data_IF_838083713667
#
_entry.id   IF_838083713667
#
_cell.length_a   1.000
_cell.length_b   1.000
_cell.length_c   1.000
_cell.angle_alpha   90.00
_cell.angle_beta   90.00
_cell.angle_gamma   90.00
#
_symmetry.space_group_name_H-M   'P 1'
#
loop_
_entity.id
_entity.type
_entity.pdbx_description
1 polymer ?
#
# COMPACT_ATOMS: atom_id res chain seq x y z
N UNK A 1 3.43 9.92 -7.12
CA UNK A 1 3.09 9.05 -7.93
C UNK A 1 1.62 8.06 -7.13
N UNK A 2 0.53 8.23 -7.16
CA UNK A 2 -0.84 6.96 -6.52
C UNK A 2 -1.23 6.17 -7.86
N UNK A 3 -0.96 4.94 -7.07
CA UNK A 3 -1.79 3.73 -7.71
C UNK A 3 -3.04 3.46 -7.35
N UNK A 4 -3.81 3.12 -7.55
CA UNK A 4 -5.44 2.31 -6.65
C UNK A 4 -5.25 1.00 -7.49
N UNK A 5 -5.78 -0.13 -6.64
CA UNK A 5 -5.79 -1.67 -7.00
C UNK A 5 -7.14 -1.80 -6.25
N UNK A 6 -8.72 -2.78 -7.37
CA UNK A 6 -9.58 -2.93 -6.24
C UNK A 6 -8.90 -4.56 -6.81
N UNK A 7 -9.37 -5.47 -5.21
CA UNK A 7 -9.44 -6.50 -5.19
C UNK A 7 -10.11 -7.66 -4.78
N UNK A 8 -11.21 -8.35 -5.01
CA UNK A 8 -12.54 -9.06 -5.53
C UNK A 8 -12.31 -10.25 -5.69
N UNK A 9 -11.76 -10.61 -4.09
CA UNK A 9 -11.33 -12.64 -4.13
C UNK A 9 -10.19 -12.49 -5.07
N UNK A 10 -10.76 -13.26 -6.39
CA UNK A 10 -9.46 -13.50 -7.63
C UNK A 10 -9.30 -12.45 -8.47
N UNK A 11 -9.61 -11.29 -8.75
CA UNK A 11 -9.59 -10.06 -9.45
C UNK A 11 -8.69 -9.37 -8.60
N UNK A 12 -7.70 -8.67 -9.56
CA UNK A 12 -6.78 -7.52 -9.27
C UNK A 12 -6.86 -6.69 -10.53
N UNK A 13 -7.39 -5.30 -9.97
CA UNK A 13 -7.54 -4.61 -11.47
C UNK A 13 -6.84 -3.53 -10.93
N UNK A 14 -6.17 -2.81 -11.49
CA UNK A 14 -5.83 -1.75 -11.50
C UNK A 14 -7.08 -0.17 -12.04
N UNK A 15 -7.14 0.63 -11.32
CA UNK A 15 -8.42 1.49 -11.72
C UNK A 15 -7.72 2.88 -11.64
N UNK A 16 -8.44 4.16 -11.92
CA UNK A 16 -8.05 5.45 -11.83
C UNK A 16 -8.40 5.86 -10.58
N UNK A 17 -8.18 7.09 -10.29
CA UNK A 17 -8.32 7.50 -8.96
C UNK A 17 -9.79 8.40 -9.70
N UNK A 18 -10.23 8.72 -11.07
CA UNK A 18 -11.41 9.25 -11.10
C UNK A 18 -12.63 7.98 -10.96
N UNK A 19 -12.18 6.59 -10.81
CA UNK A 19 -12.92 5.82 -11.06
C UNK A 19 -13.12 5.15 -9.42
N UNK A 20 -12.46 5.91 -8.93
CA UNK A 20 -12.61 5.43 -7.05
C UNK A 20 -14.63 6.05 -6.55
N UNK A 21 -14.89 5.06 -6.43
CA UNK A 21 -16.16 5.38 -5.85
C UNK A 21 -16.55 4.92 -4.60
N UNK A 22 -17.39 5.03 -3.57
CA UNK A 22 -17.79 4.72 -2.74
C UNK A 22 -18.35 2.77 -2.50
N UNK A 23 -18.64 2.46 -3.64
CA UNK A 23 -19.03 1.51 -4.11
C UNK A 23 -18.31 0.34 -4.24
N UNK A 24 -16.82 0.97 -4.78
CA UNK A 24 -15.85 0.07 -4.45
C UNK A 24 -15.28 -0.90 -3.36
N UNK A 25 -16.40 -0.51 -2.03
CA UNK A 25 -16.11 -1.44 -0.67
C UNK A 25 -16.68 -2.74 -0.84
N UNK A 26 -17.03 -3.26 -1.72
CA UNK A 26 -17.36 -4.92 -1.99
C UNK A 26 -15.65 -5.62 -1.76
N UNK A 27 -14.89 -4.98 -1.99
CA UNK A 27 -13.75 -5.62 -2.49
C UNK A 27 -12.04 -5.01 -1.65
N UNK A 28 -11.03 -5.15 -1.56
CA UNK A 28 -10.12 -4.27 -0.86
C UNK A 28 -9.53 -3.28 -1.90
N UNK A 29 -9.38 -2.08 -1.35
CA UNK A 29 -8.96 -1.01 -2.01
C UNK A 29 -7.46 -1.06 -1.59
N UNK A 30 -6.51 -1.33 -2.43
CA UNK A 30 -5.08 -1.01 -2.22
C UNK A 30 -4.38 0.23 -2.86
N UNK A 31 -4.67 1.28 -2.32
CA UNK A 31 -3.81 2.75 -2.50
C UNK A 31 -2.31 2.57 -2.63
N UNK A 32 -1.62 2.31 -3.74
CA UNK A 32 -0.26 2.36 -3.60
C UNK A 32 0.76 4.20 -3.12
N UNK A 33 1.15 4.16 -2.59
CA UNK A 33 1.49 5.53 -2.36
C UNK A 33 3.10 5.98 -2.74
N UNK A 34 4.10 6.34 -3.95
CA UNK A 34 4.85 6.53 -3.40
C UNK A 34 5.63 7.96 -4.16
N UNK A 35 5.82 8.59 -3.34
CA UNK A 35 6.44 10.37 -3.09
C UNK A 35 5.14 10.55 -4.19
N UNK A 36 3.85 11.10 -3.22
CA UNK A 36 3.15 11.70 -3.60
C UNK A 36 3.59 13.38 -3.25
N UNK A 37 2.80 13.70 -4.53
CA UNK A 37 2.76 15.46 -4.75
C UNK A 37 1.86 15.73 -4.02
N UNK A 38 1.83 17.50 -3.76
CA UNK A 38 0.48 18.20 -3.21
C UNK A 38 -0.85 17.43 -3.42
N UNK A 39 -1.22 17.63 -4.85
CA UNK A 39 -2.67 17.09 -5.55
C UNK A 39 -2.78 15.68 -4.94
N UNK A 40 -1.46 14.77 -4.74
CA UNK A 40 -2.31 13.59 -4.47
C UNK A 40 -2.16 13.24 -3.16
N UNK A 41 -1.45 14.01 -2.26
CA UNK A 41 -1.95 14.21 -0.49
C UNK A 41 -3.19 14.71 -0.08
N UNK A 42 -3.72 15.74 -1.36
CA UNK A 42 -5.13 16.04 -0.90
C UNK A 42 -5.88 15.17 -1.14
N UNK A 43 -5.97 14.25 -2.17
CA UNK A 43 -6.87 13.64 -2.73
C UNK A 43 -7.79 12.57 -1.50
N UNK A 44 -6.05 11.77 -0.87
CA UNK A 44 -5.69 10.94 -0.17
C UNK A 44 -6.79 11.19 0.77
N UNK A 45 -6.32 12.68 1.24
CA UNK A 45 -7.82 12.73 3.16
C UNK A 45 -8.67 13.07 2.47
N UNK A 46 -9.30 13.93 1.11
CA UNK A 46 -10.57 14.07 1.04
C UNK A 46 -11.37 12.95 0.59
N UNK A 47 -10.51 12.05 -0.19
CA UNK A 47 -11.75 10.86 -1.20
C UNK A 47 -11.20 9.47 -0.48
N UNK A 48 -10.17 9.59 0.48
CA UNK A 48 -9.72 8.09 1.05
C UNK A 48 -9.59 8.25 2.70
N UNK A 49 -9.87 9.43 3.08
CA UNK A 49 -9.95 10.14 4.37
C UNK A 49 -8.26 9.63 5.24
N UNK A 50 -7.37 9.56 4.17
CA UNK A 50 -5.94 8.84 5.00
C UNK A 50 -4.88 10.42 4.87
N UNK A 51 -4.74 10.54 6.51
CA UNK A 51 -3.74 11.79 6.08
C UNK A 51 -2.18 11.07 6.21
N UNK A 52 -1.14 11.44 4.94
CA UNK A 52 -0.06 11.57 5.32
C UNK A 52 0.84 11.39 6.75
N UNK A 53 1.30 10.30 7.23
CA UNK A 53 1.98 10.71 8.78
C UNK A 53 3.41 11.61 8.00
N UNK A 54 3.80 12.57 9.30
CA UNK A 54 5.14 13.10 9.02
C UNK A 54 6.10 11.87 9.46
N UNK A 55 7.26 12.91 8.86
CA UNK A 55 8.26 11.78 8.13
C UNK A 55 8.99 11.27 9.66
N UNK A 56 9.16 12.47 10.43
CA UNK A 56 9.76 12.24 11.81
C UNK A 56 8.82 10.92 12.78
N UNK A 57 7.87 10.33 12.90
CA UNK A 57 6.72 9.66 13.04
C UNK A 57 6.92 8.07 12.35
N UNK A 58 7.88 7.77 10.99
CA UNK A 58 8.05 7.07 10.60
C UNK A 58 9.12 5.83 10.87
N UNK A 59 9.42 5.80 11.88
CA UNK A 59 10.08 4.64 12.46
C UNK A 59 9.76 3.70 12.44
N UNK A 60 10.26 2.33 12.34
CA UNK A 60 9.92 1.10 12.95
C UNK A 60 9.05 1.39 14.33
N UNK A 61 7.79 0.92 13.85
CA UNK A 61 6.36 1.05 14.68
C UNK A 61 5.38 0.54 14.44
N UNK A 62 4.38 -0.09 15.37
CA UNK A 62 3.52 -0.75 15.42
C UNK A 62 2.22 0.41 15.89
N UNK A 63 1.41 0.70 15.53
CA UNK A 63 0.55 1.78 16.13
C UNK A 63 -1.36 1.04 15.78
N UNK A 64 -1.78 0.76 16.92
CA UNK A 64 -3.42 0.40 16.74
C UNK A 64 -4.13 1.17 17.05
N UNK A 65 -4.95 1.93 16.38
CA UNK A 65 -5.53 2.67 17.28
C UNK A 65 -7.27 2.67 16.64
N UNK A 66 -8.21 2.09 17.48
CA UNK A 66 -9.66 1.77 17.15
C UNK A 66 -9.61 0.39 16.08
N UNK A 67 -10.46 0.73 14.75
CA UNK A 67 -10.13 -0.40 13.77
C UNK A 67 -9.15 -0.11 12.71
N UNK A 68 -7.88 1.05 12.88
CA UNK A 68 -6.89 1.29 11.88
C UNK A 68 -5.88 0.43 12.71
N UNK A 69 -4.68 0.06 11.96
CA UNK A 69 -3.48 -0.43 12.36
C UNK A 69 -1.95 0.42 11.17
N UNK A 70 -1.58 0.93 11.37
CA UNK A 70 -0.14 1.55 11.08
C UNK A 70 1.45 0.47 11.57
N UNK A 71 1.79 0.56 10.26
CA UNK A 71 2.89 -0.74 10.70
C UNK A 71 4.28 0.32 10.08
N UNK A 72 5.37 0.32 10.16
CA UNK A 72 6.27 1.26 9.55
C UNK A 72 7.40 -0.24 9.26
N UNK A 73 7.85 -0.66 8.24
CA UNK A 73 8.95 -1.77 7.86
C UNK A 73 9.52 -1.13 7.04
N UNK A 74 10.94 -1.44 7.31
CA UNK A 74 12.32 -1.62 6.55
C UNK A 74 12.25 -2.33 5.67
N UNK A 75 12.30 -2.20 4.27
CA UNK A 75 12.87 -3.03 3.03
C UNK A 75 14.08 -2.95 2.24
N UNK A 76 15.21 -3.40 2.37
CA UNK A 76 16.63 -3.59 1.79
C UNK A 76 15.90 -3.48 0.18
N UNK A 77 16.40 -2.43 -0.50
CA UNK A 77 16.13 -2.10 -2.42
C UNK A 77 17.84 -2.16 -2.71
N UNK A 78 17.95 -2.96 -3.23
CA UNK A 78 18.94 -2.98 -4.09
C UNK A 78 19.06 -2.20 -6.17
N UNK A 79 20.04 -1.28 -5.65
CA UNK A 79 19.89 -0.76 -7.16
C UNK A 79 21.26 -0.50 -7.52
N UNK A 80 21.51 -1.18 -8.69
CA UNK A 80 22.77 -1.34 -9.56
C UNK A 80 24.45 -1.04 -8.75
N UNK A 81 24.09 -2.10 -7.64
CA UNK A 81 24.96 -2.57 -6.64
C UNK A 81 25.10 -1.35 -5.25
N UNK A 82 24.37 -0.91 -4.77
CA UNK A 82 24.14 -0.09 -3.94
C UNK A 82 22.86 -0.85 -2.83
N UNK A 83 22.99 -1.35 -1.30
CA UNK A 83 22.17 -1.60 -0.84
C UNK A 83 21.60 0.03 0.25
N UNK A 84 20.24 0.18 -0.34
CA UNK A 84 19.36 0.89 0.79
C UNK A 84 18.56 0.37 1.49
N UNK A 85 18.29 0.89 2.48
CA UNK A 85 17.23 0.71 3.31
C UNK A 85 15.94 1.70 2.91
N UNK A 86 14.99 1.10 2.50
CA UNK A 86 13.75 2.15 2.44
C UNK A 86 12.43 1.53 3.73
N UNK A 87 11.80 2.55 3.85
CA UNK A 87 10.73 2.72 4.98
C UNK A 87 9.43 2.72 3.70
N UNK A 88 8.55 1.49 4.27
CA UNK A 88 7.21 1.48 4.00
C UNK A 88 5.95 1.68 4.73
N UNK A 89 5.42 2.48 5.07
CA UNK A 89 4.82 2.65 5.71
C UNK A 89 3.38 1.97 5.22
N UNK A 90 2.54 1.17 6.54
CA UNK A 90 1.70 0.19 6.03
C UNK A 90 0.22 0.65 7.17
N UNK A 91 -0.76 1.15 6.06
CA UNK A 91 -1.97 1.64 7.01
C UNK A 91 -3.06 0.57 6.44
N UNK A 92 -3.63 -0.56 7.00
CA UNK A 92 -4.41 -0.94 7.36
C UNK A 92 -6.10 -0.32 8.07
N UNK A 93 -7.24 -0.41 7.31
CA UNK A 93 -8.32 -0.12 7.92
C UNK A 93 -9.76 -0.14 7.30
N UNK A 94 -9.89 -1.42 8.19
CA UNK A 94 -11.49 -2.36 7.25
C UNK A 94 -10.79 -2.69 5.92
N UNK A 95 -11.32 -2.14 4.86
CA UNK A 95 -10.93 -2.72 3.72
C UNK A 95 -9.97 -1.90 3.25
N UNK A 96 -9.36 -0.88 3.61
CA UNK A 96 -8.24 -0.09 3.03
C UNK A 96 -7.06 -0.30 3.20
N UNK A 97 -6.07 -0.49 2.08
CA UNK A 97 -4.95 -1.24 2.71
C UNK A 97 -3.99 -0.11 1.91
N UNK A 98 -2.81 0.50 2.50
CA UNK A 98 -2.62 2.02 1.86
C UNK A 98 -1.14 1.67 1.95
N UNK A 99 -0.55 1.54 0.99
CA UNK A 99 1.14 1.22 0.88
C UNK A 99 1.77 2.75 0.82
N UNK A 100 2.80 3.28 1.78
CA UNK A 100 3.26 4.81 1.71
C UNK A 100 4.73 4.59 1.49
N UNK A 101 5.61 5.24 0.84
CA UNK A 101 6.91 5.62 0.56
C UNK A 101 7.48 6.48 -0.23
N UNK A 102 8.78 6.83 0.08
CA UNK A 102 9.32 8.42 -0.73
C UNK A 102 9.87 7.58 -2.12
N UNK A 103 9.65 6.35 -1.97
CA UNK A 103 10.69 5.63 -3.17
C UNK A 103 10.59 4.42 -3.67
N UNK A 104 10.59 3.98 -4.76
CA UNK A 104 10.34 2.02 -5.28
C UNK A 104 11.40 1.27 -4.48
N UNK A 105 10.41 0.51 -4.39
CA UNK A 105 10.66 -0.66 -2.93
C UNK A 105 10.86 -1.98 -4.09
N UNK A 106 11.76 -2.80 -4.69
CA UNK A 106 11.23 -4.00 -5.22
C UNK A 106 10.93 -5.42 -4.99
N UNK A 107 10.55 -5.21 -3.77
CA UNK A 107 9.31 -6.14 -2.82
C UNK A 107 8.19 -5.71 -3.26
N UNK A 108 7.58 -4.74 -2.97
CA UNK A 108 6.65 -4.28 -3.59
C UNK A 108 6.17 -4.15 -5.41
N UNK A 109 7.14 -4.00 -5.76
CA UNK A 109 6.47 -4.25 -7.48
C UNK A 109 7.05 -5.68 -7.83
N UNK A 110 7.84 -6.67 -7.01
CA UNK A 110 7.37 -8.05 -7.59
C UNK A 110 5.76 -8.23 -6.78
N UNK A 111 5.13 -8.02 -5.72
CA UNK A 111 3.88 -8.75 -5.28
C UNK A 111 2.97 -8.05 -6.06
N UNK A 112 3.51 -6.92 -6.98
CA UNK A 112 2.02 -6.30 -7.61
C UNK A 112 1.95 -7.34 -8.72
N UNK A 113 3.39 -7.75 -10.02
CA UNK A 113 3.47 -8.76 -10.58
C UNK A 113 3.13 -10.05 -9.96
N UNK A 114 3.11 -10.24 -9.05
CA UNK A 114 2.72 -11.42 -8.94
C UNK A 114 1.08 -11.57 -8.45
N UNK A 115 0.61 -10.70 -8.06
CA UNK A 115 -0.90 -11.07 -8.27
C UNK A 115 -1.66 -10.32 -9.81
N UNK A 116 -0.68 -9.42 -10.32
CA UNK A 116 -1.23 -9.17 -11.67
C UNK A 116 -0.90 -11.05 -12.46
N UNK A 117 -0.39 -11.86 -12.54
CA UNK A 117 0.48 -12.81 -12.85
C UNK A 117 -0.92 -14.01 -12.54
N UNK A 118 -0.68 -13.81 -11.23
CA UNK A 118 -1.63 -15.22 -9.97
C UNK A 118 -2.93 -14.27 -9.98
N UNK A 119 -4.03 -15.33 -10.14
CA UNK A 119 -5.03 -15.05 -9.39
C UNK A 119 -5.50 -15.43 -7.52
N UNK A 120 -4.56 -15.14 -7.10
CA UNK A 120 -4.55 -15.18 -5.50
C UNK A 120 -5.62 -14.94 -5.44
N UNK A 121 -6.29 -15.34 -4.18
CA UNK A 121 -7.41 -15.43 -3.57
C UNK A 121 -7.14 -14.75 -2.36
N UNK A 122 -7.25 -13.25 -2.65
CA UNK A 122 -7.64 -12.51 -1.01
C UNK A 122 -8.44 -11.95 -0.78
N UNK A 123 -8.85 -12.33 0.46
CA UNK A 123 -10.19 -11.97 1.01
C UNK A 123 -10.10 -11.03 2.25
N UNK A 124 -8.87 -10.52 2.90
CA UNK A 124 -8.45 -9.50 4.31
C UNK A 124 -7.47 -8.86 3.33
N UNK A 125 -7.62 -7.39 4.03
CA UNK A 125 -6.46 -6.07 3.97
C UNK A 125 -4.96 -6.38 4.62
N UNK A 126 -5.25 -7.52 5.61
CA UNK A 126 -4.05 -7.73 6.16
C UNK A 126 -3.54 -8.68 5.77
N UNK A 127 -3.99 -9.64 4.85
CA UNK A 127 -3.59 -10.70 4.07
C UNK A 127 -1.96 -10.34 3.40
N UNK A 128 -2.88 -9.13 2.32
CA UNK A 128 -1.85 -8.21 1.40
C UNK A 128 -0.49 -8.02 2.47
N UNK A 129 -0.64 -7.75 3.81
CA UNK A 129 0.40 -6.90 4.51
C UNK A 129 1.41 -8.58 5.04
N UNK A 130 1.04 -9.43 5.41
CA UNK A 130 1.52 -10.77 5.25
C UNK A 130 2.32 -11.29 4.53
N UNK A 131 1.75 -11.10 3.15
CA UNK A 131 2.35 -11.68 2.21
C UNK A 131 3.09 -11.14 1.72
N UNK A 132 3.37 -8.97 1.57
CA UNK A 132 4.12 -8.77 1.04
C UNK A 132 5.61 -8.91 1.70
N UNK A 133 5.23 -8.91 3.39
CA UNK A 133 6.62 -9.83 4.26
C UNK A 133 6.91 -11.06 3.98
N UNK A 134 6.08 -11.84 3.23
CA UNK A 134 6.44 -13.13 2.80
C UNK A 134 7.29 -13.27 2.11
N UNK A 135 7.79 -11.94 1.31
CA UNK A 135 8.51 -12.19 0.15
C UNK A 135 10.32 -11.69 0.19
N UNK A 136 11.12 -13.49 0.06
CA UNK A 136 12.36 -13.49 0.19
C UNK A 136 12.59 -12.40 -1.34
N UNK A 137 14.07 -12.04 -1.46
CA UNK A 137 14.20 -10.60 -2.20
C UNK A 137 15.96 -12.12 -2.45
#
# INVERSE_FOLDING_TARGET
>A
MVKVYLITGREFLEIGKEEFTSENRRGILWVDVCEPNEEEAKWLKEEIGFEIPERDSMGDKYIEAGDSISINVSFLALQRSEVSVEHVFFFIKEKYFITLRDRDVPTLMMFINRLKERKAYVQFAESLFAEILSIEV
#
